data_IF_364542807209
#
_entry.id   IF_364542807209
#
_cell.length_a   1.000
_cell.length_b   1.000
_cell.length_c   1.000
_cell.angle_alpha   90.00
_cell.angle_beta   90.00
_cell.angle_gamma   90.00
#
_symmetry.space_group_name_H-M   'P 1'
#
loop_
_entity.id
_entity.type
_entity.pdbx_description
1 polymer ?
#
# COMPACT_ATOMS: atom_id res chain seq x y z
N UNK A 1 26.77 28.18 -4.32
CA UNK A 1 25.58 27.31 -4.48
C UNK A 1 26.56 25.87 -3.77
N UNK A 2 27.21 25.74 -2.91
CA UNK A 2 27.94 24.65 -2.57
C UNK A 2 27.14 23.62 -0.77
N UNK A 3 26.51 24.78 -0.17
CA UNK A 3 25.81 24.46 0.83
C UNK A 3 24.63 24.25 1.23
N UNK A 4 23.94 24.48 0.60
CA UNK A 4 22.41 24.39 0.52
C UNK A 4 22.07 22.70 0.28
N UNK A 5 22.65 22.16 -0.05
CA UNK A 5 22.65 20.95 -0.72
C UNK A 5 22.63 19.51 0.76
N UNK A 6 22.58 19.72 1.48
CA UNK A 6 22.87 19.12 2.89
C UNK A 6 21.61 18.28 3.63
N UNK A 7 20.56 19.42 3.43
CA UNK A 7 19.48 18.97 4.02
C UNK A 7 18.05 17.99 3.30
N UNK A 8 18.44 19.01 2.27
CA UNK A 8 17.30 18.69 1.17
C UNK A 8 17.86 16.32 0.78
N UNK A 9 19.64 16.30 0.63
CA UNK A 9 19.61 14.58 0.69
C UNK A 9 18.94 14.08 1.78
N UNK A 10 19.32 14.42 3.04
CA UNK A 10 18.63 13.85 4.21
C UNK A 10 16.98 13.28 3.98
N UNK A 11 16.24 14.54 3.99
CA UNK A 11 14.72 14.55 3.64
C UNK A 11 14.10 13.47 2.36
N UNK A 12 15.41 13.45 1.39
CA UNK A 12 14.66 12.93 0.33
C UNK A 12 14.90 11.07 0.68
N UNK A 13 16.29 10.59 1.61
CA UNK A 13 16.02 9.48 1.80
C UNK A 13 15.32 8.94 2.81
N UNK A 14 14.95 9.72 3.55
CA UNK A 14 13.38 9.23 5.00
C UNK A 14 12.28 9.34 3.63
N UNK A 15 11.80 10.21 3.53
CA UNK A 15 10.80 10.40 1.96
C UNK A 15 10.68 8.77 1.04
N UNK A 16 11.73 8.41 0.68
CA UNK A 16 11.82 6.69 -0.35
C UNK A 16 11.43 5.65 0.69
N UNK A 17 12.48 5.98 2.08
CA UNK A 17 12.25 4.94 2.57
C UNK A 17 10.64 4.95 3.24
N UNK A 18 9.80 6.07 3.36
CA UNK A 18 8.73 6.18 4.01
C UNK A 18 7.80 5.60 2.29
N UNK A 19 7.81 6.19 1.49
CA UNK A 19 7.23 5.81 0.45
C UNK A 19 7.14 4.03 -0.08
N UNK A 20 8.37 3.62 -0.08
CA UNK A 20 8.57 2.42 0.22
C UNK A 20 7.73 0.80 1.35
N UNK A 21 8.12 2.03 2.16
CA UNK A 21 7.10 1.41 3.38
C UNK A 21 5.42 1.38 3.58
N UNK A 22 4.90 2.70 3.05
CA UNK A 22 3.32 3.03 2.20
C UNK A 22 2.76 1.86 1.44
N UNK A 23 3.77 1.73 0.10
CA UNK A 23 3.57 0.72 -0.84
C UNK A 23 3.62 -0.62 -0.18
N UNK A 24 4.83 -1.29 0.53
CA UNK A 24 4.77 -2.16 1.30
C UNK A 24 3.70 -2.65 1.93
N UNK A 25 3.00 -1.37 2.63
CA UNK A 25 2.08 -2.15 3.47
C UNK A 25 0.47 -2.01 2.69
N UNK A 26 0.55 -1.55 1.59
CA UNK A 26 -0.89 -1.50 0.95
C UNK A 26 -0.88 -2.73 0.39
N UNK A 27 0.08 -3.22 -0.13
CA UNK A 27 0.41 -4.64 -0.85
C UNK A 27 -0.21 -5.31 0.13
N UNK A 28 0.44 -5.36 1.45
CA UNK A 28 0.26 -7.17 2.54
C UNK A 28 -1.79 -7.08 2.84
N UNK A 29 -1.78 -5.75 3.04
CA UNK A 29 -3.36 -5.32 2.75
C UNK A 29 -3.98 -5.62 2.46
N UNK A 30 -3.91 -5.40 0.68
CA UNK A 30 -5.05 -5.54 -0.27
C UNK A 30 -4.92 -7.58 -0.41
N UNK A 31 -3.82 -8.19 0.12
CA UNK A 31 -3.74 -9.26 0.40
C UNK A 31 -4.46 -9.80 1.13
N UNK A 32 -4.71 -9.55 2.31
CA UNK A 32 -5.36 -9.87 3.21
C UNK A 32 -6.75 -9.51 3.39
N UNK A 33 -6.56 -8.90 2.61
CA UNK A 33 -8.42 -8.18 2.11
C UNK A 33 -8.99 -9.63 1.15
N UNK A 34 -8.30 -9.67 -0.10
CA UNK A 34 -8.44 -10.40 -0.77
C UNK A 34 -8.87 -11.96 -0.39
N UNK A 35 -8.05 -12.35 0.67
CA UNK A 35 -7.90 -13.70 1.79
C UNK A 35 -9.23 -13.86 3.06
N UNK A 36 -9.51 -12.64 3.20
CA UNK A 36 -10.65 -12.39 4.43
C UNK A 36 -12.19 -12.11 3.14
N UNK A 37 -12.20 -12.08 2.18
CA UNK A 37 -13.33 -11.38 1.92
C UNK A 37 -14.63 -12.89 1.89
N UNK A 38 -15.71 -11.95 2.41
CA UNK A 38 -16.70 -13.06 3.08
C UNK A 38 -17.20 -14.09 1.87
N UNK A 39 -17.30 -15.27 1.96
CA UNK A 39 -18.10 -16.07 1.19
C UNK A 39 -19.70 -15.33 0.17
N UNK A 40 -19.73 -15.19 -0.56
CA UNK A 40 -20.85 -15.25 -1.88
C UNK A 40 -22.02 -15.37 -0.92
N UNK A 41 -22.73 -14.49 -0.21
CA UNK A 41 -24.66 -14.82 0.28
C UNK A 41 -25.56 -15.43 -0.55
N UNK A 42 -25.86 -17.09 -0.03
CA UNK A 42 -26.91 -17.73 -0.76
C UNK A 42 -27.49 -16.87 -1.57
N UNK A 43 -28.03 -15.74 -0.96
CA UNK A 43 -29.25 -15.08 -1.94
C UNK A 43 -28.96 -14.71 -3.22
N UNK A 44 -27.39 -14.11 -3.23
CA UNK A 44 -27.20 -13.94 -4.52
C UNK A 44 -27.08 -15.20 -5.82
N UNK A 45 -26.50 -16.21 -5.18
CA UNK A 45 -26.19 -17.31 -5.87
C UNK A 45 -27.31 -17.79 -7.34
N UNK A 46 -28.28 -17.49 -7.03
CA UNK A 46 -29.28 -17.51 -7.91
C UNK A 46 -29.44 -16.65 -9.35
N UNK A 47 -28.33 -15.18 -9.10
CA UNK A 47 -28.06 -14.18 -9.61
C UNK A 47 -26.92 -14.54 -11.01
N UNK A 48 -26.21 -15.86 -10.37
CA UNK A 48 -25.00 -16.22 -11.30
C UNK A 48 -25.43 -17.02 -12.52
N UNK A 49 -24.60 -15.95 -13.57
CA UNK A 49 -24.95 -16.74 -15.06
C UNK A 49 -24.47 -18.55 -15.09
#
# INVERSE_FOLDING_TARGET
>A
MKTLKKPIVKCSTALASLALKVGVRTNKQACIFWYNQPKEPKGISKFRK
#
